data_IF_697313877742
#
_entry.id   IF_697313877742
#
_cell.length_a   1.000
_cell.length_b   1.000
_cell.length_c   1.000
_cell.angle_alpha   90.00
_cell.angle_beta   90.00
_cell.angle_gamma   90.00
#
_symmetry.space_group_name_H-M   'P 1'
#
loop_
_entity.id
_entity.type
_entity.pdbx_description
1 polymer ?
#
# COMPACT_ATOMS: atom_id res chain seq x y z
N UNK A 1 -5.12 16.41 46.63
CA UNK A 1 -4.00 15.50 45.99
C UNK A 1 -4.28 14.04 45.34
N UNK A 2 -4.49 13.85 44.16
CA UNK A 2 -4.39 12.25 43.49
C UNK A 2 -4.62 12.35 42.39
N UNK A 3 -3.49 12.36 41.67
CA UNK A 3 -3.11 11.77 40.43
C UNK A 3 -3.77 10.74 39.08
N UNK A 4 -4.11 11.35 38.40
CA UNK A 4 -4.83 9.83 37.51
C UNK A 4 -4.64 8.31 37.21
N UNK A 5 -5.56 7.59 36.79
CA UNK A 5 -4.68 6.62 36.62
C UNK A 5 -5.29 6.46 35.15
N UNK A 6 -3.97 6.12 34.53
CA UNK A 6 -4.63 5.83 33.06
C UNK A 6 -3.68 3.66 32.81
N UNK A 7 -4.55 3.21 32.28
CA UNK A 7 -4.14 1.69 31.86
C UNK A 7 -3.57 1.86 30.91
N UNK A 8 -2.76 1.73 30.43
CA UNK A 8 -2.09 0.50 29.95
C UNK A 8 -2.76 0.33 27.85
N UNK A 9 -1.78 1.20 27.07
CA UNK A 9 -1.93 0.50 25.52
C UNK A 9 -1.39 -0.93 25.52
N UNK A 10 -2.29 -1.43 25.72
CA UNK A 10 -1.99 -3.22 25.29
C UNK A 10 -1.13 -3.21 24.25
N UNK A 11 0.07 -2.93 23.96
CA UNK A 11 1.19 -3.77 23.24
C UNK A 11 1.06 -5.30 23.54
N UNK A 12 0.00 -5.97 22.74
CA UNK A 12 0.24 -7.17 22.40
C UNK A 12 1.75 -7.07 21.67
N UNK A 13 2.58 -8.19 22.23
CA UNK A 13 3.95 -8.26 21.55
C UNK A 13 3.74 -7.84 19.77
N UNK A 14 3.46 -7.26 19.17
CA UNK A 14 4.18 -6.64 17.71
C UNK A 14 5.62 -6.65 17.30
N UNK A 15 5.99 -8.13 17.10
CA UNK A 15 7.15 -8.52 16.50
C UNK A 15 7.47 -7.26 15.02
N UNK A 16 8.25 -6.60 15.71
CA UNK A 16 8.90 -5.38 14.64
C UNK A 16 10.11 -5.04 14.46
N UNK A 17 10.62 -5.25 12.65
CA UNK A 17 11.75 -4.69 12.36
C UNK A 17 11.75 -3.79 11.46
N UNK A 18 12.51 -2.38 11.92
CA UNK A 18 12.13 -0.97 11.73
C UNK A 18 11.06 -0.95 11.45
N UNK A 19 10.15 -0.59 9.77
CA UNK A 19 9.00 0.41 9.80
C UNK A 19 8.12 -1.07 9.38
N UNK A 20 8.65 -2.39 9.41
CA UNK A 20 8.43 -3.75 9.40
C UNK A 20 7.16 -3.82 10.29
N UNK A 21 5.99 -4.44 10.69
CA UNK A 21 5.38 -4.79 11.38
C UNK A 21 4.77 -6.41 11.45
N UNK A 22 5.02 -7.30 12.07
CA UNK A 22 4.37 -8.66 11.75
C UNK A 22 3.27 -8.39 13.03
N UNK A 23 2.09 -8.97 12.33
CA UNK A 23 0.93 -9.41 13.21
C UNK A 23 1.15 -10.90 13.70
N UNK A 24 0.61 -11.00 14.98
CA UNK A 24 1.43 -12.46 15.10
C UNK A 24 0.22 -13.46 15.20
N UNK A 25 -1.07 -13.25 14.55
CA UNK A 25 -2.21 -14.26 14.72
C UNK A 25 -2.60 -14.47 13.39
N UNK A 26 -2.29 -13.61 12.35
CA UNK A 26 -2.99 -13.42 11.04
C UNK A 26 -1.23 -13.89 10.09
N UNK A 27 -0.60 -13.55 10.87
CA UNK A 27 0.93 -13.12 9.87
C UNK A 27 1.06 -12.01 9.19
N UNK A 28 -0.07 -11.00 8.91
CA UNK A 28 -0.06 -10.09 8.32
C UNK A 28 1.49 -9.41 8.54
N UNK A 29 1.45 -8.58 7.37
CA UNK A 29 2.48 -7.60 7.48
C UNK A 29 2.38 -6.51 7.15
N UNK A 30 3.18 -5.24 7.89
CA UNK A 30 2.75 -3.53 7.58
C UNK A 30 3.88 -3.05 7.21
N UNK A 31 4.14 -2.25 6.38
CA UNK A 31 4.98 -1.21 6.01
C UNK A 31 4.58 0.46 6.41
N UNK A 32 5.00 0.80 7.83
CA UNK A 32 4.70 2.07 8.38
C UNK A 32 3.66 2.03 8.76
N UNK A 33 2.02 1.60 8.16
CA UNK A 33 0.88 1.98 8.48
C UNK A 33 -0.49 1.44 7.14
N UNK A 34 0.14 1.05 6.21
CA UNK A 34 -0.15 0.00 5.06
C UNK A 34 0.38 -1.26 5.07
N UNK A 35 -1.23 -2.20 5.27
CA UNK A 35 -0.92 -3.39 5.22
C UNK A 35 -0.46 -3.96 4.32
N UNK A 36 0.85 -5.08 3.98
CA UNK A 36 1.01 -5.70 2.51
C UNK A 36 -0.42 -6.37 2.03
N UNK A 37 -1.37 -6.83 2.60
CA UNK A 37 -2.67 -7.09 1.56
C UNK A 37 -3.35 -5.82 1.03
N UNK A 38 -3.13 -5.07 1.64
CA UNK A 38 -3.76 -3.94 0.78
C UNK A 38 -3.21 -3.26 0.06
N UNK A 39 -1.22 -3.16 0.09
CA UNK A 39 -0.31 -2.98 -0.90
C UNK A 39 -0.64 -3.89 -2.19
N UNK A 40 -0.95 -4.97 -1.48
CA UNK A 40 -1.22 -5.90 -3.03
C UNK A 40 -2.33 -5.83 -3.68
N UNK A 41 -3.09 -5.35 -3.31
CA UNK A 41 -4.93 -5.35 -3.97
C UNK A 41 -4.64 -4.04 -4.54
N UNK A 42 -3.84 -3.04 -4.07
CA UNK A 42 -3.63 -1.96 -4.80
C UNK A 42 -2.84 -1.95 -6.30
N UNK A 43 -1.49 -2.88 -6.23
CA UNK A 43 -0.87 -3.24 -7.16
C UNK A 43 -1.40 -3.85 -8.30
N UNK A 44 -2.12 -4.62 -7.86
CA UNK A 44 -3.18 -5.59 -8.78
C UNK A 44 -4.34 -4.55 -9.48
N UNK A 45 -4.68 -3.74 -8.31
CA UNK A 45 -5.98 -2.88 -9.21
C UNK A 45 -5.03 -1.61 -10.05
N UNK A 46 -4.13 -1.06 -9.46
CA UNK A 46 -3.88 0.16 -10.79
C UNK A 46 -2.99 -0.44 -11.96
N UNK A 47 -2.53 -2.01 -11.97
CA UNK A 47 -2.40 -2.44 -13.11
C UNK A 47 -3.79 -3.17 -13.81
N UNK A 48 -4.75 -3.39 -13.63
CA UNK A 48 -5.90 -3.96 -14.07
C UNK A 48 -6.62 -2.91 -15.02
N UNK A 49 -6.53 -1.65 -14.02
CA UNK A 49 -6.57 -0.34 -14.64
C UNK A 49 -6.44 0.12 -15.93
N UNK A 50 -4.66 0.05 -15.46
CA UNK A 50 -4.07 0.79 -16.32
C UNK A 50 -3.66 -0.14 -18.17
N UNK A 51 -3.92 -1.25 -17.94
CA UNK A 51 -3.21 -2.23 -18.75
C UNK A 51 -5.11 -2.16 -19.73
N UNK A 52 -5.73 -1.76 -19.03
CA UNK A 52 -7.61 -2.36 -19.82
C UNK A 52 -7.79 -0.89 -19.95
N UNK A 53 -7.05 0.32 -19.46
CA UNK A 53 -7.84 1.78 -20.49
C UNK A 53 -6.07 1.68 -21.55
N UNK A 54 -5.08 1.03 -21.68
CA UNK A 54 -4.24 1.14 -22.20
C UNK A 54 -4.68 0.10 -23.65
N UNK A 55 -5.51 -1.12 -23.40
CA UNK A 55 -6.38 -1.60 -24.74
C UNK A 55 -7.47 -0.82 -25.05
N UNK A 56 -8.01 0.39 -24.42
CA UNK A 56 -9.08 1.36 -25.42
C UNK A 56 -7.84 2.58 -25.88
N UNK A 57 -7.09 3.08 -25.92
CA UNK A 57 -6.36 3.58 -26.87
C UNK A 57 -6.02 2.59 -27.97
N UNK A 58 -5.43 3.40 -29.30
CA UNK A 58 -4.93 2.89 -30.62
C UNK A 58 -3.84 2.85 -30.09
N UNK A 59 -3.04 1.39 -30.80
CA UNK A 59 -1.80 1.08 -30.71
C UNK A 59 -1.35 1.59 -31.77
N UNK A 60 0.33 1.85 -31.24
CA UNK A 60 0.87 2.92 -32.02
C UNK A 60 2.57 2.72 -31.67
N UNK A 61 3.71 3.25 -32.62
CA UNK A 61 4.36 3.17 -32.51
C UNK A 61 5.02 4.04 -31.05
N UNK A 62 6.24 3.46 -30.38
CA UNK A 62 7.06 4.09 -29.24
C UNK A 62 8.06 5.22 -29.64
N UNK A 63 7.21 6.42 -29.36
CA UNK A 63 8.70 8.13 -30.00
C UNK A 63 9.49 8.38 -28.50
N UNK A 64 10.34 8.86 -28.52
CA UNK A 64 11.23 9.37 -27.70
C UNK A 64 10.47 9.93 -26.59
N UNK A 65 9.16 11.17 -27.17
CA UNK A 65 8.33 11.63 -26.19
C UNK A 65 8.14 10.56 -24.83
N UNK A 66 7.75 9.27 -25.34
CA UNK A 66 6.33 8.53 -24.85
C UNK A 66 8.01 8.35 -22.95
N UNK A 67 8.76 8.24 -23.52
CA UNK A 67 10.02 7.53 -21.84
C UNK A 67 9.96 8.78 -20.81
N UNK A 68 9.31 10.28 -21.43
CA UNK A 68 9.25 10.77 -20.18
C UNK A 68 7.56 11.36 -19.79
N UNK A 69 6.84 10.38 -19.87
CA UNK A 69 4.97 10.40 -19.63
C UNK A 69 5.38 9.58 -18.21
N UNK A 70 4.19 10.04 -17.21
CA UNK A 70 4.39 9.72 -16.14
C UNK A 70 2.77 9.70 -15.83
N UNK A 71 1.94 9.09 -16.11
CA UNK A 71 0.58 8.43 -15.74
C UNK A 71 0.32 8.20 -13.83
N UNK A 72 -1.09 9.26 -13.64
CA UNK A 72 -1.27 8.62 -11.85
C UNK A 72 -2.88 9.25 -11.84
N UNK A 73 -3.32 7.87 -10.91
CA UNK A 73 -4.35 8.06 -11.00
C UNK A 73 -5.05 7.45 -9.44
N UNK A 74 -5.97 8.18 -8.91
CA UNK A 74 -6.34 8.04 -7.78
C UNK A 74 -7.54 7.20 -7.07
N UNK A 75 -7.37 6.01 -6.66
CA UNK A 75 -8.39 5.07 -6.33
C UNK A 75 -9.14 5.62 -5.11
N UNK A 76 -10.25 5.85 -4.69
CA UNK A 76 -10.85 6.00 -3.38
C UNK A 76 -10.66 5.31 -2.60
#
# INVERSE_FOLDING_TARGET
MASPEMPGSSQSMKKTIGHRGVETNTGETTYKKTTSSALKGAIQLGITHTVGSLSQKAERDVLMQDFVVVESIFFP
#
